data_IF_609465631462
#
_entry.id   IF_609465631462
#
_cell.length_a   1.000
_cell.length_b   1.000
_cell.length_c   1.000
_cell.angle_alpha   90.00
_cell.angle_beta   90.00
_cell.angle_gamma   90.00
#
_symmetry.space_group_name_H-M   'P 1'
#
loop_
_entity.id
_entity.type
_entity.pdbx_description
1 polymer ?
#
# COMPACT_ATOMS: atom_id res chain seq x y z
N UNK A 1 12.78 85.85 -4.96
CA UNK A 1 11.69 84.58 -4.21
C UNK A 1 11.65 83.63 -4.67
N UNK A 2 12.80 82.96 -3.80
CA UNK A 2 13.02 81.01 -4.35
C UNK A 2 11.96 80.40 -3.35
N UNK A 3 11.37 79.64 -4.31
CA UNK A 3 10.69 78.77 -3.69
C UNK A 3 10.92 77.47 -3.30
N UNK A 4 12.06 76.86 -2.47
CA UNK A 4 12.70 75.47 -2.12
C UNK A 4 11.40 74.43 -2.45
N UNK A 5 10.79 73.88 -3.35
CA UNK A 5 10.39 72.29 -3.50
C UNK A 5 11.06 71.39 -2.80
N UNK A 6 10.52 71.15 -1.17
CA UNK A 6 10.85 69.60 -0.78
C UNK A 6 10.30 68.62 -1.16
N UNK A 7 10.97 67.92 -1.80
CA UNK A 7 10.85 66.68 -1.97
C UNK A 7 10.55 65.53 -0.98
N UNK A 8 9.68 65.15 -0.78
CA UNK A 8 9.68 63.91 0.30
C UNK A 8 9.78 62.49 -0.51
N UNK A 9 10.43 61.93 -0.24
CA UNK A 9 11.19 60.66 -0.45
C UNK A 9 10.36 59.57 0.56
N UNK A 10 8.92 59.28 0.18
CA UNK A 10 7.59 58.54 0.98
C UNK A 10 8.75 56.70 0.32
N UNK A 11 9.27 56.32 1.18
CA UNK A 11 9.98 54.56 1.55
C UNK A 11 8.59 54.03 1.47
N UNK A 12 8.34 53.48 0.63
CA UNK A 12 7.60 52.14 0.28
C UNK A 12 8.05 50.70 1.23
N UNK A 13 7.84 50.55 1.99
CA UNK A 13 8.47 49.21 2.80
C UNK A 13 7.50 48.46 2.57
N UNK A 14 7.73 47.52 1.46
CA UNK A 14 6.98 46.62 0.66
C UNK A 14 7.14 45.43 1.89
N UNK A 15 5.56 44.38 2.42
CA UNK A 15 6.04 43.56 3.67
C UNK A 15 6.47 42.60 3.03
N UNK A 16 7.63 42.37 3.66
CA UNK A 16 8.05 40.76 3.50
C UNK A 16 6.96 39.53 3.44
N UNK A 17 6.30 38.94 2.72
CA UNK A 17 5.53 37.78 3.13
C UNK A 17 5.88 37.11 2.95
N UNK A 18 6.34 36.75 4.47
CA UNK A 18 6.52 35.74 5.26
C UNK A 18 6.00 34.22 4.18
N UNK A 19 7.04 33.52 3.92
CA UNK A 19 6.38 32.45 3.00
C UNK A 19 5.75 31.30 4.36
N UNK A 20 4.60 31.22 4.86
CA UNK A 20 4.40 30.31 5.66
C UNK A 20 5.06 29.06 5.43
N UNK A 21 5.84 28.37 6.51
CA UNK A 21 6.70 27.22 6.40
C UNK A 21 6.01 25.86 6.71
N UNK A 22 5.86 25.30 5.62
CA UNK A 22 4.60 24.15 5.18
C UNK A 22 5.44 23.28 6.09
N UNK A 23 4.37 21.73 6.80
CA UNK A 23 3.56 22.71 6.88
C UNK A 23 2.94 23.57 7.90
N UNK A 24 1.47 24.62 7.73
CA UNK A 24 1.24 25.73 8.30
C UNK A 24 0.15 24.97 9.33
N UNK A 25 -0.47 23.91 8.51
CA UNK A 25 -2.09 23.25 8.99
C UNK A 25 -2.16 22.18 9.24
N UNK A 26 -3.14 21.20 9.50
CA UNK A 26 -3.11 19.28 9.71
C UNK A 26 -2.85 19.34 8.01
N UNK A 27 -2.41 17.94 7.83
CA UNK A 27 -2.09 17.35 6.31
C UNK A 27 -3.05 15.99 6.50
N UNK A 28 -3.98 15.78 5.12
CA UNK A 28 -4.33 14.90 5.71
C UNK A 28 -3.92 13.18 4.57
N UNK A 29 -3.63 12.06 5.40
CA UNK A 29 -3.38 10.89 4.36
C UNK A 29 -4.89 9.90 3.70
N UNK A 30 -5.00 10.16 2.80
CA UNK A 30 -5.92 9.67 2.28
C UNK A 30 -5.16 7.79 2.36
N UNK A 31 -6.03 7.09 2.95
CA UNK A 31 -5.56 5.10 2.29
C UNK A 31 -7.00 5.08 1.81
N UNK A 32 -6.54 4.63 0.53
CA UNK A 32 -7.63 3.73 0.08
C UNK A 32 -8.14 2.70 0.61
N UNK A 33 -8.29 2.09 1.80
CA UNK A 33 -8.35 1.02 2.15
C UNK A 33 -9.00 0.64 3.68
N UNK A 34 -9.90 0.12 3.54
CA UNK A 34 -10.38 0.06 5.12
C UNK A 34 -8.98 -0.19 6.64
N UNK A 35 -9.73 0.67 7.49
CA UNK A 35 -8.92 0.64 8.61
C UNK A 35 -8.72 -0.18 9.25
N UNK A 36 -7.40 -0.96 9.96
CA UNK A 36 -6.81 -1.84 10.61
C UNK A 36 -5.75 -3.16 9.53
N UNK A 37 -5.52 -2.48 8.42
CA UNK A 37 -5.03 -3.68 7.54
C UNK A 37 -3.80 -2.91 7.41
N UNK A 38 -2.60 -3.89 6.72
CA UNK A 38 -1.04 -3.15 6.82
C UNK A 38 -1.12 -1.67 5.85
N UNK A 39 -1.93 -1.37 5.00
CA UNK A 39 -1.92 0.13 4.75
C UNK A 39 -1.93 1.27 5.26
N UNK A 40 -2.85 0.86 6.22
CA UNK A 40 -3.57 1.66 7.70
C UNK A 40 -2.51 2.04 8.65
N UNK A 41 -1.97 0.59 9.24
CA UNK A 41 -0.86 0.55 10.16
C UNK A 41 0.01 1.13 9.58
N UNK A 42 0.80 1.38 7.88
CA UNK A 42 1.78 1.91 7.71
C UNK A 42 1.60 3.47 7.34
N UNK A 43 0.15 3.73 7.26
CA UNK A 43 -0.11 5.57 7.24
C UNK A 43 -0.21 5.83 9.00
N UNK A 44 -0.44 5.04 9.54
CA UNK A 44 -0.19 5.59 10.99
C UNK A 44 0.99 5.60 11.91
N UNK A 45 1.76 4.88 11.39
CA UNK A 45 3.28 4.48 11.88
C UNK A 45 3.97 5.59 11.26
N UNK A 46 3.89 6.33 10.34
CA UNK A 46 4.10 7.50 9.65
C UNK A 46 3.86 8.74 9.90
N UNK A 47 2.19 8.62 9.85
CA UNK A 47 1.86 10.06 10.37
C UNK A 47 2.03 10.51 11.84
N UNK A 48 2.06 9.50 12.99
CA UNK A 48 2.99 9.97 14.19
C UNK A 48 3.84 10.77 14.36
N UNK A 49 5.23 10.19 13.18
CA UNK A 49 6.36 10.75 13.04
C UNK A 49 6.41 11.73 12.79
N UNK A 50 5.61 12.01 11.76
CA UNK A 50 5.43 13.11 10.46
C UNK A 50 4.95 14.31 12.00
N UNK A 51 3.79 13.92 12.26
CA UNK A 51 3.32 15.17 13.31
C UNK A 51 4.27 15.60 14.18
N UNK A 52 5.12 14.29 14.94
CA UNK A 52 6.15 14.99 15.76
C UNK A 52 7.38 15.92 14.97
N UNK A 53 7.75 15.47 14.04
CA UNK A 53 8.67 16.33 13.67
C UNK A 53 8.71 17.36 12.56
N UNK A 54 7.59 17.81 12.22
CA UNK A 54 7.15 18.57 11.76
C UNK A 54 6.01 19.59 12.61
N UNK A 55 5.62 19.42 13.81
CA UNK A 55 4.60 20.38 14.89
C UNK A 55 3.12 20.29 14.01
N UNK A 56 2.66 20.29 12.99
CA UNK A 56 0.88 19.65 12.68
C UNK A 56 0.59 18.14 12.69
N UNK A 57 -0.27 18.08 12.74
CA UNK A 57 -1.34 17.21 12.54
C UNK A 57 -1.05 16.36 11.51
N UNK A 58 -1.08 14.92 11.01
CA UNK A 58 -0.88 14.16 9.81
C UNK A 58 -2.22 13.04 10.17
N UNK A 59 -3.17 13.36 9.43
CA UNK A 59 -4.67 12.91 10.30
C UNK A 59 -5.07 11.65 9.20
N UNK A 60 -4.88 10.55 9.57
CA UNK A 60 -5.32 9.38 8.39
C UNK A 60 -6.57 9.25 8.25
N UNK A 61 -6.95 9.11 7.12
CA UNK A 61 -8.50 9.27 6.33
C UNK A 61 -8.59 7.82 5.62
N UNK A 62 -9.38 6.70 5.82
CA UNK A 62 -9.67 6.01 5.20
C UNK A 62 -10.72 6.01 4.35
N UNK A 63 -10.19 6.03 2.78
CA UNK A 63 -11.59 5.85 1.64
C UNK A 63 -11.52 4.80 0.96
N UNK A 64 -11.83 3.51 1.14
CA UNK A 64 -11.74 2.14 0.63
C UNK A 64 -13.39 2.69 -0.56
N UNK A 65 -12.79 1.87 -1.65
CA UNK A 65 -14.31 1.23 -2.51
C UNK A 65 -13.51 1.71 -4.05
N UNK A 66 -14.31 1.09 -4.81
CA UNK A 66 -13.32 1.32 -6.27
C UNK A 66 -12.00 0.83 -6.91
N UNK A 67 -11.87 -0.59 -5.84
CA UNK A 67 -10.44 -1.10 -6.10
C UNK A 67 -9.15 -0.23 -5.83
N UNK A 68 -9.42 0.89 -4.82
CA UNK A 68 -9.00 1.92 -4.81
C UNK A 68 -8.77 3.42 -5.14
N UNK A 69 -9.64 2.89 -6.57
CA UNK A 69 -9.38 4.43 -6.95
C UNK A 69 -10.52 5.50 -6.23
N UNK A 70 -11.95 5.28 -5.66
CA UNK A 70 -12.04 6.34 -5.15
C UNK A 70 -11.14 6.92 -4.16
N UNK A 71 -10.46 6.95 -3.31
CA UNK A 71 -9.24 7.34 -2.55
C UNK A 71 -8.36 7.97 -3.14
N UNK A 72 -7.97 7.43 -4.42
CA UNK A 72 -6.86 7.97 -5.32
C UNK A 72 -7.25 9.06 -6.24
N UNK A 73 -8.68 9.11 -6.66
CA UNK A 73 -9.32 9.94 -7.74
C UNK A 73 -9.80 11.39 -6.78
N UNK A 74 -10.04 10.89 -5.49
CA UNK A 74 -9.86 12.39 -4.73
C UNK A 74 -8.85 12.63 -4.36
N UNK A 75 -7.38 11.98 -4.32
CA UNK A 75 -6.36 13.22 -4.35
C UNK A 75 -6.17 13.93 -5.26
N UNK A 76 -6.22 12.98 -6.66
CA UNK A 76 -6.05 13.79 -7.84
C UNK A 76 -6.67 15.21 -8.11
N UNK A 77 -7.92 14.64 -7.58
CA UNK A 77 -8.86 15.95 -7.64
C UNK A 77 -8.38 17.29 -6.42
N UNK A 78 -7.85 17.14 -5.82
CA UNK A 78 -7.61 17.82 -4.94
C UNK A 78 -6.64 19.19 -4.80
N UNK A 79 -6.49 20.58 -4.59
CA UNK A 79 -5.66 21.21 -3.97
C UNK A 79 -4.06 20.94 -4.23
N UNK A 80 -3.40 21.08 -5.24
CA UNK A 80 -1.86 20.24 -4.78
C UNK A 80 -1.11 21.44 -4.64
N UNK A 81 -1.75 21.48 -3.04
CA UNK A 81 -1.02 22.23 -1.87
C UNK A 81 -0.48 21.59 -0.90
N UNK A 82 -0.48 20.05 -0.80
CA UNK A 82 0.40 19.33 0.00
C UNK A 82 -0.09 18.97 0.94
N UNK A 83 -1.37 19.15 1.55
CA UNK A 83 -2.44 19.24 2.57
C UNK A 83 -3.10 18.13 1.89
N UNK A 84 -3.56 17.39 1.13
CA UNK A 84 -3.71 16.12 0.87
C UNK A 84 -3.01 14.83 -0.22
N UNK A 85 -2.27 14.53 0.74
CA UNK A 85 -1.44 13.08 0.06
C UNK A 85 -2.26 11.58 0.29
N UNK A 86 -2.04 10.65 -1.08
CA UNK A 86 -2.08 9.52 -0.96
C UNK A 86 -1.34 8.72 -0.29
N UNK A 87 -1.38 7.57 0.80
CA UNK A 87 -0.77 6.46 0.58
C UNK A 87 -1.37 5.54 -0.25
N UNK A 88 -0.50 4.72 -1.28
CA UNK A 88 -1.08 4.48 -2.07
C UNK A 88 0.05 3.26 -2.46
N UNK A 89 -0.18 2.41 -3.31
CA UNK A 89 0.34 1.17 -3.48
C UNK A 89 0.03 0.07 -4.57
N UNK A 90 0.59 -0.94 -4.53
CA UNK A 90 0.55 -1.96 -5.83
C UNK A 90 -0.23 -1.65 -6.13
N UNK A 91 -1.76 -2.02 -5.48
CA UNK A 91 -2.97 -2.01 -6.38
C UNK A 91 -3.36 -1.02 -6.91
N UNK A 92 -2.87 0.14 -7.29
CA UNK A 92 -2.51 1.28 -7.82
C UNK A 92 -1.78 1.26 -9.28
N UNK A 93 -0.87 0.58 -9.38
CA UNK A 93 0.15 0.07 -10.67
C UNK A 93 -1.18 -1.28 -10.98
N UNK A 94 -1.35 -1.98 -10.10
CA UNK A 94 -2.24 -3.22 -10.88
C UNK A 94 -3.66 -2.80 -11.34
N UNK A 95 -3.78 -2.00 -11.10
CA UNK A 95 -5.06 -0.93 -11.76
C UNK A 95 -5.25 -0.64 -13.38
N UNK A 96 -4.10 -0.32 -13.31
CA UNK A 96 -3.42 0.40 -14.46
C UNK A 96 -3.55 -1.07 -15.57
N UNK A 97 -2.93 -1.66 -14.97
CA UNK A 97 -2.51 -3.17 -16.19
C UNK A 97 -4.04 -4.20 -15.87
N UNK A 98 -5.11 -4.08 -15.09
CA UNK A 98 -5.80 -4.95 -14.71
C UNK A 98 -7.35 -4.78 -14.98
N UNK A 99 -7.74 -3.46 -14.49
CA UNK A 99 -8.87 -2.76 -14.74
C UNK A 99 -9.19 -2.29 -16.51
N UNK A 100 -10.39 -2.38 -16.29
CA UNK A 100 -10.65 -2.19 -18.01
C UNK A 100 -10.99 -0.47 -17.88
N UNK A 101 -11.32 0.38 -16.80
CA UNK A 101 -11.11 2.12 -16.90
C UNK A 101 -10.93 2.04 -15.57
N UNK A 102 -9.96 3.03 -15.28
CA UNK A 102 -9.64 3.65 -14.09
C UNK A 102 -9.25 5.29 -14.05
N UNK A 103 -10.21 5.88 -13.80
CA UNK A 103 -11.20 7.46 -13.37
C UNK A 103 -9.71 8.44 -13.50
N UNK A 104 -8.45 7.86 -13.79
CA UNK A 104 -7.03 8.90 -13.73
C UNK A 104 -6.01 8.01 -14.00
N UNK A 105 -5.02 9.13 -14.37
CA UNK A 105 -3.54 8.15 -14.91
C UNK A 105 -2.58 8.18 -13.97
N UNK A 106 -1.97 7.23 -13.60
CA UNK A 106 -1.21 7.53 -12.07
C UNK A 106 -0.26 8.28 -12.08
N UNK A 107 0.47 7.91 -13.38
CA UNK A 107 1.48 8.13 -13.76
C UNK A 107 1.52 9.90 -13.99
N UNK A 108 0.71 10.70 -15.00
CA UNK A 108 0.37 11.43 -15.11
C UNK A 108 0.17 12.55 -13.69
N UNK A 109 -1.16 12.25 -13.57
CA UNK A 109 -2.13 12.97 -12.15
C UNK A 109 -1.24 12.93 -10.97
N UNK A 110 -0.60 12.02 -10.50
CA UNK A 110 0.06 12.12 -9.35
C UNK A 110 1.63 11.98 -9.38
N UNK A 111 2.21 13.09 -8.62
CA UNK A 111 3.45 13.21 -8.29
C UNK A 111 4.22 12.07 -7.24
N UNK A 112 4.98 11.39 -7.35
CA UNK A 112 5.45 10.51 -6.30
C UNK A 112 6.34 11.21 -5.58
N UNK A 113 6.18 11.42 -4.17
CA UNK A 113 6.98 11.40 -2.96
C UNK A 113 7.79 10.28 -2.46
N UNK A 114 7.59 9.39 -1.77
CA UNK A 114 8.74 8.41 -1.38
C UNK A 114 7.87 6.92 -1.02
N UNK A 115 8.75 5.97 -1.73
CA UNK A 115 8.50 4.38 -1.73
C UNK A 115 8.48 4.21 0.32
N UNK A 116 7.54 3.99 0.53
CA UNK A 116 7.62 3.78 2.26
C UNK A 116 7.95 2.07 3.15
N UNK A 117 7.38 1.35 2.34
CA UNK A 117 8.04 0.26 2.31
C UNK A 117 7.45 -0.77 1.38
N UNK A 118 7.62 -2.39 1.52
CA UNK A 118 8.25 -3.52 0.89
C UNK A 118 7.47 -4.37 1.65
N UNK A 119 6.47 -5.38 1.29
CA UNK A 119 6.06 -6.56 2.31
C UNK A 119 5.93 -7.99 1.37
N UNK A 120 5.38 -8.64 1.69
CA UNK A 120 5.44 -10.13 1.11
C UNK A 120 3.14 -10.09 1.25
N UNK A 121 2.70 -10.70 0.31
CA UNK A 121 1.40 -11.20 0.56
C UNK A 121 1.65 -13.17 1.38
N UNK A 122 0.61 -13.34 2.39
CA UNK A 122 0.60 -14.81 3.20
C UNK A 122 -0.58 -15.53 2.83
N UNK A 123 -0.59 -16.34 2.68
CA UNK A 123 -1.63 -17.39 2.12
C UNK A 123 -1.83 -17.92 3.91
N UNK A 124 -2.86 -17.46 4.13
CA UNK A 124 -3.99 -17.71 5.33
C UNK A 124 -4.88 -18.61 5.62
N UNK A 125 -5.20 -19.49 5.78
CA UNK A 125 -6.39 -20.58 6.05
C UNK A 125 -7.09 -20.63 7.20
N UNK A 126 -8.34 -20.76 7.06
CA UNK A 126 -9.01 -21.25 9.04
C UNK A 126 -8.59 -22.77 9.03
N UNK A 127 -8.88 -22.56 10.22
CA UNK A 127 -7.85 -24.01 11.43
C UNK A 127 -8.50 -25.29 10.98
N UNK A 128 -10.14 -25.05 10.85
CA UNK A 128 -11.22 -26.15 10.09
C UNK A 128 -10.67 -26.59 9.33
N UNK A 129 -10.02 -26.17 8.13
CA UNK A 129 -9.99 -26.52 6.90
C UNK A 129 -8.61 -27.64 6.95
N UNK A 130 -9.19 -29.22 6.73
CA UNK A 130 -8.37 -29.82 6.81
C UNK A 130 -7.05 -30.21 5.86
N UNK A 131 -6.39 -29.14 5.69
CA UNK A 131 -4.86 -28.49 5.44
C UNK A 131 -3.94 -28.44 6.19
N UNK A 132 -2.92 -28.71 5.94
CA UNK A 132 -1.94 -28.37 7.14
C UNK A 132 -0.54 -27.26 6.35
N UNK A 133 -0.56 -27.70 5.14
CA UNK A 133 0.25 -27.11 4.22
C UNK A 133 -0.09 -27.16 2.68
N UNK A 134 0.66 -25.73 2.09
CA UNK A 134 0.87 -25.75 0.82
C UNK A 134 -0.20 -27.32 0.13
N UNK A 135 0.79 -28.33 -0.04
CA UNK A 135 0.50 -29.27 -0.59
C UNK A 135 -0.69 -30.02 0.03
N UNK A 136 -1.33 -30.10 0.53
CA UNK A 136 -2.47 -30.18 1.29
C UNK A 136 -3.28 -29.38 0.89
N UNK A 137 -3.24 -28.16 0.62
CA UNK A 137 -4.28 -27.02 0.85
C UNK A 137 -4.41 -27.51 -0.91
N UNK A 138 -3.32 -27.87 -1.79
CA UNK A 138 -3.72 -27.64 -3.53
C UNK A 138 -4.34 -29.29 -3.83
N UNK A 139 -3.96 -30.21 -2.51
CA UNK A 139 -4.40 -31.56 -3.07
C UNK A 139 -6.44 -31.58 -2.59
N UNK A 140 -6.51 -30.50 -1.66
CA UNK A 140 -7.77 -30.18 -1.55
C UNK A 140 -8.76 -29.57 -2.43
N UNK A 141 -8.26 -28.31 -3.06
CA UNK A 141 -8.19 -27.54 -4.19
C UNK A 141 -8.54 -28.43 -5.66
N UNK A 142 -7.88 -29.48 -5.63
CA UNK A 142 -7.89 -30.09 -6.65
C UNK A 142 -8.77 -31.18 -6.74
N UNK A 143 -9.45 -31.78 -5.39
CA UNK A 143 -10.46 -32.70 -5.20
C UNK A 143 -12.03 -32.04 -4.71
N UNK A 144 -11.88 -30.43 -4.78
CA UNK A 144 -13.05 -29.50 -4.82
C UNK A 144 -12.86 -27.87 -5.17
N UNK A 145 -12.97 -28.70 -6.87
CA UNK A 145 -12.44 -27.37 -7.77
C UNK A 145 -14.06 -26.44 -7.83
N UNK A 146 -13.50 -25.00 -7.35
CA UNK A 146 -14.21 -24.39 -7.13
C UNK A 146 -15.61 -24.11 -5.99
N UNK A 147 -14.84 -24.68 -4.83
CA UNK A 147 -16.11 -24.76 -3.83
C UNK A 147 -15.15 -24.18 -2.52
N UNK A 148 -14.08 -24.17 -3.11
CA UNK A 148 -13.28 -22.75 -1.97
C UNK A 148 -13.04 -21.86 -2.03
N UNK A 149 -13.78 -20.66 -1.47
CA UNK A 149 -13.35 -19.49 -0.82
C UNK A 149 -11.87 -18.68 -0.46
N UNK A 150 -11.86 -17.78 -1.43
CA UNK A 150 -10.69 -16.77 -0.98
C UNK A 150 -10.70 -15.00 -0.86
N UNK A 151 -10.58 -14.70 0.70
CA UNK A 151 -10.81 -13.53 0.43
C UNK A 151 -9.53 -12.51 0.47
N UNK A 152 -9.84 -11.11 -0.33
CA UNK A 152 -8.69 -10.32 -0.90
C UNK A 152 -9.15 -9.20 -0.42
N UNK A 153 -8.23 -7.88 0.02
CA UNK A 153 -8.04 -6.49 0.18
C UNK A 153 -9.48 -5.73 -0.95
N UNK A 154 -9.65 -6.59 -1.96
CA UNK A 154 -10.45 -6.12 -3.38
C UNK A 154 -10.42 -6.65 -4.70
N UNK A 155 -10.95 -6.51 -5.67
CA UNK A 155 -10.46 -6.66 -6.96
C UNK A 155 -9.57 -5.67 -7.57
N UNK A 156 -8.49 -6.75 -8.17
CA UNK A 156 -6.62 -6.29 -8.50
C UNK A 156 -6.05 -5.06 -7.61
N UNK A 157 -6.39 -5.72 -6.04
CA UNK A 157 -5.85 -5.65 -4.76
C UNK A 157 -4.10 -6.57 -5.25
N UNK A 158 -3.12 -5.98 -4.33
CA UNK A 158 -2.13 -7.39 -4.32
C UNK A 158 -1.92 -8.50 -3.93
N UNK A 159 -3.09 -8.56 -3.04
CA UNK A 159 -3.60 -9.92 -2.51
C UNK A 159 -4.30 -11.12 -3.54
N UNK A 160 -5.48 -10.00 -3.88
CA UNK A 160 -5.50 -10.46 -5.52
C UNK A 160 -4.64 -11.22 -6.18
N UNK A 161 -3.88 -10.34 -6.59
CA UNK A 161 -3.26 -10.72 -8.33
C UNK A 161 -2.27 -12.12 -7.49
N UNK A 162 -1.60 -12.09 -5.98
CA UNK A 162 -1.01 -12.72 -5.38
C UNK A 162 -2.17 -14.43 -5.25
N UNK A 163 -3.27 -14.06 -5.13
CA UNK A 163 -4.22 -15.36 -5.07
C UNK A 163 -4.76 -15.65 -6.82
N UNK A 164 -4.69 -15.56 -7.60
CA UNK A 164 -4.61 -15.48 -8.75
C UNK A 164 -3.21 -16.10 -9.65
N UNK A 165 -2.09 -15.43 -9.45
CA UNK A 165 -0.91 -16.50 -9.24
C UNK A 165 -0.55 -17.60 -8.46
N UNK A 166 -1.65 -17.75 -7.43
CA UNK A 166 -1.32 -19.34 -6.73
C UNK A 166 -2.09 -20.10 -7.58
N UNK A 167 -3.12 -19.75 -7.65
CA UNK A 167 -4.26 -20.76 -8.78
C UNK A 167 -4.03 -20.94 -9.58
N UNK A 168 -3.34 -20.25 -10.68
CA UNK A 168 -2.43 -20.78 -12.38
C UNK A 168 -1.14 -21.35 -11.68
N UNK A 169 -0.36 -21.27 -10.71
CA UNK A 169 0.91 -21.99 -10.94
C UNK A 169 0.24 -23.30 -10.06
N UNK A 170 -0.62 -23.42 -9.34
CA UNK A 170 -0.84 -24.65 -8.45
C UNK A 170 -2.00 -25.50 -9.82
N UNK A 171 -2.44 -24.79 -10.77
CA UNK A 171 -3.42 -25.12 -11.53
C UNK A 171 -4.60 -26.29 -10.80
N UNK A 172 -5.08 -24.70 -10.18
CA UNK A 172 -6.49 -25.07 -9.37
C UNK A 172 -7.88 -23.96 -9.22
N UNK A 173 -9.16 -24.48 -9.02
CA UNK A 173 -9.66 -23.58 -9.09
C UNK A 173 -10.64 -22.91 -7.74
N UNK A 174 -10.41 -21.54 -7.51
CA UNK A 174 -11.34 -21.03 -6.28
C UNK A 174 -12.20 -19.94 -6.63
N UNK A 175 -12.89 -19.59 -5.73
CA UNK A 175 -13.66 -18.87 -5.69
C UNK A 175 -13.76 -17.15 -5.27
N UNK A 176 -13.26 -16.14 -5.79
CA UNK A 176 -13.15 -15.01 -5.34
C UNK A 176 -14.00 -14.52 -4.30
N UNK A 177 -13.63 -13.93 -3.15
CA UNK A 177 -14.49 -13.00 -2.55
C UNK A 177 -13.99 -11.83 -2.36
N UNK A 178 -14.00 -10.09 -3.15
CA UNK A 178 -13.18 -9.54 -2.58
C UNK A 178 -14.49 -8.42 -1.75
N UNK A 179 -13.29 -7.69 -0.74
CA UNK A 179 -13.91 -7.13 0.34
C UNK A 179 -13.12 -5.89 0.05
N UNK A 180 -13.47 -5.02 0.86
CA UNK A 180 -13.07 -3.60 0.58
C UNK A 180 -11.31 -3.37 1.61
N UNK A 181 -10.90 -4.18 2.15
CA UNK A 181 -9.71 -4.03 3.01
C UNK A 181 -8.97 -5.26 3.41
N UNK A 182 -7.72 -5.65 3.93
CA UNK A 182 -7.81 -6.85 4.34
C UNK A 182 -8.52 -7.29 6.00
N UNK A 183 -8.54 -6.55 6.87
CA UNK A 183 -9.11 -5.96 7.82
C UNK A 183 -11.15 -7.29 7.84
N UNK A 184 -11.82 -6.65 7.05
CA UNK A 184 -13.18 -7.42 6.37
C UNK A 184 -12.84 -9.01 6.39
N UNK A 185 -11.75 -8.83 5.38
CA UNK A 185 -11.45 -10.55 4.56
C UNK A 185 -11.12 -11.43 6.46
N UNK A 186 -10.06 -10.67 6.72
CA UNK A 186 -9.26 -11.33 8.19
C UNK A 186 -10.24 -11.94 9.13
N UNK A 187 -11.44 -10.98 9.27
CA UNK A 187 -12.39 -11.12 10.16
C UNK A 187 -13.44 -12.36 10.08
N UNK A 188 -13.46 -12.50 8.73
CA UNK A 188 -14.42 -14.04 8.37
C UNK A 188 -14.08 -14.89 8.00
N UNK A 189 -12.18 -14.72 7.26
CA UNK A 189 -11.17 -15.54 7.85
C UNK A 189 -11.43 -15.92 9.37
N UNK A 190 -11.47 -15.37 10.34
CA UNK A 190 -11.64 -16.32 11.62
C UNK A 190 -12.93 -16.73 12.19
N UNK A 191 -13.49 -16.08 11.38
CA UNK A 191 -15.00 -16.52 11.76
C UNK A 191 -15.69 -17.45 10.68
N UNK A 192 -14.78 -18.41 10.15
CA UNK A 192 -15.01 -19.63 8.77
C UNK A 192 -15.99 -19.02 7.62
N UNK A 193 -15.76 -17.61 7.23
CA UNK A 193 -16.94 -17.59 6.65
C UNK A 193 -16.22 -17.50 4.94
N UNK A 194 -15.03 -17.44 5.38
CA UNK A 194 -14.29 -17.48 3.95
C UNK A 194 -13.27 -19.17 4.06
N UNK A 195 -12.59 -20.00 3.69
CA UNK A 195 -11.85 -21.19 3.47
C UNK A 195 -10.33 -20.38 3.93
N UNK A 196 -9.66 -19.52 3.39
CA UNK A 196 -8.50 -18.47 3.19
C UNK A 196 -8.40 -17.46 2.60
N UNK A 197 -7.43 -16.54 3.12
CA UNK A 197 -6.95 -15.22 2.86
C UNK A 197 -5.79 -15.21 2.39
N UNK A 198 -5.49 -13.91 1.28
CA UNK A 198 -4.29 -13.51 1.20
C UNK A 198 -4.14 -12.78 1.78
N UNK A 199 -3.16 -12.07 2.85
CA UNK A 199 -3.04 -10.85 3.18
C UNK A 199 -1.21 -10.50 3.72
N UNK A 200 -0.76 -8.57 3.97
CA UNK A 200 0.15 -8.87 4.20
C UNK A 200 0.57 -9.48 5.61
N UNK A 201 1.48 -9.70 6.28
CA UNK A 201 1.91 -9.96 7.44
C UNK A 201 1.32 -9.32 9.02
N UNK A 202 1.19 -7.91 8.84
CA UNK A 202 1.04 -7.04 10.23
C UNK A 202 -0.32 -7.50 10.74
N UNK A 203 -1.41 -7.66 9.69
CA UNK A 203 -2.65 -8.06 10.40
C UNK A 203 -2.65 -9.52 10.52
N UNK A 204 -1.90 -10.43 10.20
CA UNK A 204 -2.39 -11.23 10.56
C UNK A 204 -1.05 -12.26 12.15
N UNK A 205 -0.29 -11.11 12.64
CA UNK A 205 0.39 -12.08 13.49
C UNK A 205 -0.14 -11.94 15.09
N UNK A 206 -0.86 -11.39 15.00
CA UNK A 206 -1.64 -11.80 16.30
C UNK A 206 -2.27 -12.99 16.57
N UNK A 207 -3.02 -13.16 15.09
CA UNK A 207 -3.92 -14.31 14.91
C UNK A 207 -3.39 -15.63 14.70
N UNK A 208 -2.27 -15.29 13.91
CA UNK A 208 -1.65 -16.97 13.90
C UNK A 208 -0.52 -16.98 15.37
N UNK A 209 0.06 -16.52 16.21
CA UNK A 209 -0.09 -16.51 17.51
C UNK A 209 -0.85 -17.05 18.59
N UNK A 210 -2.18 -16.60 18.48
CA UNK A 210 -3.33 -17.23 19.11
C UNK A 210 -3.79 -18.66 18.43
N UNK A 211 -3.36 -18.97 17.37
CA UNK A 211 -4.15 -19.81 16.52
C UNK A 211 -5.31 -19.76 15.71
N UNK A 212 -5.64 -18.58 15.66
CA UNK A 212 -7.41 -18.31 15.43
C UNK A 212 -7.20 -18.52 13.57
N UNK A 213 -5.20 -18.39 12.93
CA UNK A 213 -5.86 -18.54 11.62
C UNK A 213 -4.33 -19.60 11.48
N UNK A 214 -4.31 -20.42 10.02
CA UNK A 214 -2.93 -21.17 9.70
C UNK A 214 -2.63 -20.40 8.57
N UNK A 215 -1.60 -19.79 9.11
CA UNK A 215 -0.79 -19.11 7.79
C UNK A 215 0.19 -20.36 7.27
N UNK A 216 0.01 -20.56 5.78
CA UNK A 216 0.40 -22.45 5.42
C UNK A 216 2.00 -21.31 4.27
N UNK A 217 2.08 -20.72 3.59
CA UNK A 217 3.01 -19.94 2.60
C UNK A 217 2.87 -19.01 2.83
N UNK A 218 4.03 -17.75 2.11
CA UNK A 218 4.76 -16.78 2.31
C UNK A 218 5.33 -16.30 1.30
N UNK A 219 4.72 -15.28 0.62
CA UNK A 219 5.48 -14.75 -1.21
C UNK A 219 6.14 -14.27 -1.41
N UNK A 220 7.61 -14.76 -0.37
CA UNK A 220 8.74 -14.15 -0.78
C UNK A 220 9.57 -14.72 -0.88
N UNK A 221 10.95 -14.64 -1.64
CA UNK A 221 12.03 -15.45 -1.43
C UNK A 221 12.46 -16.29 -0.34
N UNK A 222 12.37 -15.14 1.04
CA UNK A 222 12.98 -15.98 2.41
C UNK A 222 11.64 -15.40 3.14
N UNK A 223 11.76 -16.84 4.28
CA UNK A 223 10.91 -16.18 5.32
C UNK A 223 11.36 -14.98 6.47
N UNK A 224 10.05 -14.48 6.90
CA UNK A 224 10.49 -13.34 7.51
C UNK A 224 10.47 -13.90 8.96
N UNK A 225 11.48 -12.78 9.63
CA UNK A 225 11.67 -13.04 11.19
C UNK A 225 10.47 -13.38 12.44
N UNK A 226 9.14 -12.11 11.72
CA UNK A 226 8.09 -11.88 12.45
C UNK A 226 7.13 -13.40 12.40
N UNK A 227 7.48 -13.95 11.53
CA UNK A 227 6.99 -15.40 10.99
C UNK A 227 7.31 -16.51 10.67
N UNK A 228 8.57 -16.94 11.55
CA UNK A 228 9.77 -17.78 11.15
C UNK A 228 9.21 -19.06 10.94
N UNK A 229 7.84 -19.76 11.17
CA UNK A 229 7.98 -20.81 11.37
C UNK A 229 6.51 -20.71 9.79
N UNK A 230 6.29 -19.69 9.27
CA UNK A 230 5.74 -20.11 7.73
C UNK A 230 6.78 -20.03 6.93
N UNK A 231 6.72 -21.35 6.01
CA UNK A 231 7.64 -21.44 5.07
C UNK A 231 7.28 -20.61 3.54
N UNK A 232 8.11 -20.40 2.65
CA UNK A 232 7.96 -19.58 1.45
C UNK A 232 6.90 -21.07 0.57
N UNK A 233 6.29 -20.09 -0.34
CA UNK A 233 5.99 -20.87 -1.61
C UNK A 233 6.81 -21.88 -2.50
N UNK A 234 8.16 -21.54 -2.29
CA UNK A 234 9.15 -21.79 -3.39
C UNK A 234 9.56 -23.54 -2.36
N UNK A 235 10.08 -23.52 -0.91
CA UNK A 235 10.21 -24.12 0.11
C UNK A 235 9.13 -25.23 -0.13
N UNK A 236 8.17 -24.98 -0.12
CA UNK A 236 6.83 -26.12 -0.25
C UNK A 236 6.47 -26.52 -1.75
N UNK A 237 7.58 -26.27 -2.74
CA UNK A 237 7.52 -26.84 -4.20
C UNK A 237 6.50 -26.05 -5.26
N UNK A 238 6.14 -25.16 -4.54
CA UNK A 238 5.65 -24.16 -5.83
C UNK A 238 7.25 -22.85 -6.29
N UNK A 239 7.93 -23.53 -7.11
CA UNK A 239 8.87 -22.93 -7.48
C UNK A 239 8.50 -21.33 -8.18
N UNK A 240 9.11 -20.61 -8.17
CA UNK A 240 9.57 -19.23 -8.51
C UNK A 240 7.92 -18.23 -8.53
N UNK A 241 7.60 -18.32 -7.19
CA UNK A 241 6.22 -18.05 -6.69
C UNK A 241 6.41 -16.90 -5.97
N UNK A 242 6.28 -15.37 -6.60
CA UNK A 242 7.03 -14.01 -5.71
C UNK A 242 5.45 -13.00 -5.69
N UNK A 243 4.87 -13.11 -4.12
CA UNK A 243 3.58 -11.73 -4.49
C UNK A 243 4.35 -10.97 -3.54
N UNK A 244 4.49 -10.24 -4.08
CA UNK A 244 4.87 -8.54 -2.89
C UNK A 244 3.60 -7.54 -2.96
N UNK A 245 4.01 -6.67 -1.63
CA UNK A 245 3.24 -5.76 -1.83
C UNK A 245 3.72 -4.23 -1.40
N UNK A 246 3.37 -3.26 -1.79
CA UNK A 246 4.16 -1.85 -1.31
C UNK A 246 3.22 -0.56 -1.36
N UNK A 247 3.65 0.08 -0.46
CA UNK A 247 2.99 1.50 -0.04
C UNK A 247 3.86 2.56 -0.16
N UNK A 248 3.60 3.59 -0.82
CA UNK A 248 4.28 5.08 -0.93
C UNK A 248 3.32 6.00 -0.84
N UNK A 249 4.27 7.37 -0.55
CA UNK A 249 3.16 8.85 -0.49
C UNK A 249 3.20 9.11 -2.22
N UNK A 250 2.33 9.82 -2.23
CA UNK A 250 1.99 10.07 -3.46
C UNK A 250 0.74 11.45 -3.38
N UNK A 251 1.22 12.65 -4.12
CA UNK A 251 0.32 14.09 -3.84
C UNK A 251 -0.20 14.15 -5.49
N UNK A 252 -0.67 15.35 -5.75
CA UNK A 252 -1.38 15.70 -6.69
C UNK A 252 -0.15 16.14 -8.14
N UNK A 253 -0.22 15.90 -9.21
CA UNK A 253 0.82 16.01 -9.95
C UNK A 253 1.47 17.16 -9.72
N UNK A 254 0.68 18.78 -9.51
CA UNK A 254 1.06 19.63 -9.67
C UNK A 254 1.39 20.27 -8.48
N UNK A 255 1.63 19.39 -7.11
CA UNK A 255 2.03 19.58 -6.03
C UNK A 255 3.22 20.54 -5.93
N UNK A 256 3.89 21.39 -5.37
CA UNK A 256 5.45 22.55 -5.24
C UNK A 256 6.31 21.29 -5.39
N UNK A 257 7.67 21.41 -6.15
CA UNK A 257 8.55 20.44 -5.90
C UNK A 257 9.65 20.31 -4.47
N UNK A 258 9.42 21.81 -3.40
CA UNK A 258 9.82 21.86 -2.57
C UNK A 258 8.46 21.12 -1.40
N UNK A 259 7.78 21.33 -1.78
CA UNK A 259 6.63 20.68 -0.87
C UNK A 259 6.98 19.03 -1.03
N UNK A 260 6.88 18.59 -2.31
CA UNK A 260 7.24 16.84 -2.29
C UNK A 260 8.63 16.63 -1.74
N UNK A 261 9.81 17.44 -1.91
CA UNK A 261 11.08 17.32 -1.37
C UNK A 261 11.31 17.38 0.37
N UNK A 262 10.44 18.40 0.85
CA UNK A 262 10.32 18.24 2.22
C UNK A 262 9.70 16.81 3.15
N UNK A 263 8.57 16.57 2.12
CA UNK A 263 7.95 15.47 2.82
C UNK A 263 9.04 13.96 2.42
N UNK A 264 9.42 14.15 1.50
CA UNK A 264 10.18 13.25 1.14
C UNK A 264 11.18 12.66 2.14
N UNK A 265 12.25 14.15 1.91
CA UNK A 265 13.50 13.94 3.08
C UNK A 265 12.65 13.70 4.59
N UNK A 266 11.85 13.79 5.21
CA UNK A 266 11.38 13.99 6.42
C UNK A 266 10.86 12.65 6.65
N UNK A 267 10.13 11.94 5.69
CA UNK A 267 9.19 10.64 5.62
C UNK A 267 10.84 9.52 5.21
N UNK A 268 12.15 9.90 4.66
CA UNK A 268 13.03 9.19 4.59
C UNK A 268 13.68 9.41 5.68
N UNK A 269 14.07 10.56 6.96
CA UNK A 269 14.46 9.98 7.77
C UNK A 269 13.82 9.25 9.01
N UNK A 270 12.39 8.95 9.16
CA UNK A 270 11.71 8.18 9.65
C UNK A 270 11.80 7.02 9.22
N UNK A 271 11.87 6.76 8.39
CA UNK A 271 12.39 4.97 7.58
C UNK A 271 13.45 4.95 7.75
N UNK A 272 14.17 5.79 8.14
CA UNK A 272 15.73 5.28 8.61
C UNK A 272 15.86 5.05 9.93
N UNK A 273 15.31 5.59 10.92
CA UNK A 273 15.55 5.20 12.15
C UNK A 273 15.39 4.07 12.86
N UNK A 274 15.96 3.75 13.98
CA UNK A 274 15.95 2.42 14.33
C UNK A 274 14.72 1.93 14.88
N UNK A 275 14.00 2.66 15.25
CA UNK A 275 12.82 2.50 16.32
C UNK A 275 12.03 2.24 14.99
N UNK A 276 11.95 2.82 14.07
CA UNK A 276 10.73 2.66 12.73
C UNK A 276 11.12 1.01 12.13
N UNK A 277 12.39 0.70 11.71
CA UNK A 277 13.10 -0.11 11.48
C UNK A 277 12.62 -1.26 11.81
N UNK A 278 13.03 -1.40 13.37
CA UNK A 278 12.49 -2.44 14.29
C UNK A 278 11.03 -2.56 14.13
N UNK A 279 10.40 -1.38 14.46
CA UNK A 279 8.67 -2.11 14.65
C UNK A 279 8.86 -2.99 13.36
N UNK A 280 8.33 -1.91 11.74
CA UNK A 280 8.56 -2.66 10.64
C UNK A 280 8.90 -4.24 10.33
N UNK A 281 10.65 -4.27 10.20
CA UNK A 281 10.77 -5.78 10.47
C UNK A 281 10.25 -6.66 11.20
N UNK A 282 9.66 -6.34 13.10
CA UNK A 282 8.40 -7.25 13.55
C UNK A 282 7.31 -7.46 12.92
N UNK A 283 6.90 -6.44 11.98
CA UNK A 283 5.89 -6.39 11.31
C UNK A 283 5.82 -7.01 9.66
N UNK A 284 6.81 -7.38 9.74
CA UNK A 284 6.96 -8.27 8.30
C UNK A 284 6.73 -7.29 7.42
N UNK A 285 7.14 -5.94 7.61
CA UNK A 285 7.55 -5.28 6.38
C UNK A 285 9.18 -4.54 6.39
N UNK A 286 9.46 -4.06 4.87
CA UNK A 286 10.82 -3.61 4.86
C UNK A 286 11.23 -2.30 4.44
N UNK A 287 11.03 -1.13 5.75
CA UNK A 287 11.40 0.28 5.19
C UNK A 287 12.43 0.11 4.06
N UNK A 288 12.19 1.07 2.97
CA UNK A 288 12.07 1.63 1.95
C UNK A 288 13.03 2.99 2.14
N UNK A 289 12.31 3.82 1.41
CA UNK A 289 12.98 5.51 1.33
C UNK A 289 13.40 5.42 -0.32
N UNK A 290 14.18 6.53 -0.50
CA UNK A 290 14.85 6.86 -1.71
C UNK A 290 14.48 8.17 -2.19
N UNK A 291 14.47 8.65 -3.43
CA UNK A 291 14.06 10.02 -4.07
C UNK A 291 12.75 9.56 -4.93
N UNK A 292 11.76 10.79 -4.87
CA UNK A 292 10.87 10.82 -5.74
C UNK A 292 11.25 10.12 -7.16
N UNK A 293 12.09 10.25 -7.29
CA UNK A 293 12.11 9.42 -9.29
C UNK A 293 12.65 8.31 -9.07
N UNK A 294 13.28 7.49 -7.96
CA UNK A 294 13.46 6.24 -7.73
C UNK A 294 12.15 6.31 -7.72
N UNK A 295 11.25 6.77 -6.83
CA UNK A 295 9.95 5.89 -6.57
C UNK A 295 8.77 6.01 -7.66
N UNK A 296 9.05 7.13 -8.84
CA UNK A 296 8.17 7.06 -10.50
C UNK A 296 8.90 6.05 -11.01
N UNK A 297 10.14 5.81 -11.10
CA UNK A 297 10.65 4.54 -12.20
C UNK A 297 10.48 3.16 -11.20
N UNK A 298 10.23 3.15 -10.04
CA UNK A 298 9.57 1.81 -9.20
C UNK A 298 8.34 1.77 -9.68
N UNK A 299 7.57 2.97 -9.67
CA UNK A 299 5.73 2.78 -10.27
C UNK A 299 5.74 2.25 -11.84
N UNK A 300 6.54 2.92 -12.69
CA UNK A 300 6.49 2.47 -14.15
C UNK A 300 6.64 0.81 -14.49
N UNK A 301 7.88 0.46 -13.54
CA UNK A 301 8.38 -0.81 -13.33
C UNK A 301 7.09 -1.70 -13.29
N UNK A 302 6.88 -1.56 -12.21
CA UNK A 302 5.45 -1.74 -11.47
C UNK A 302 4.39 -2.37 -12.50
N UNK A 303 3.86 -1.35 -12.87
CA UNK A 303 3.03 -1.27 -14.23
C UNK A 303 3.40 -2.30 -15.39
N UNK A 304 4.46 -2.24 -16.22
CA UNK A 304 4.88 -2.64 -16.94
C UNK A 304 4.98 -4.11 -16.53
N UNK A 305 5.35 -4.46 -15.33
CA UNK A 305 5.43 -6.27 -14.39
C UNK A 305 3.77 -6.50 -14.80
N UNK A 306 2.89 -5.95 -13.92
CA UNK A 306 1.10 -6.44 -14.09
C UNK A 306 0.71 -6.55 -15.19
N UNK A 307 1.38 -5.70 -16.29
CA UNK A 307 0.96 -5.50 -17.16
C UNK A 307 1.43 -6.93 -18.47
N UNK A 308 2.65 -7.63 -18.28
CA UNK A 308 2.92 -8.87 -18.50
C UNK A 308 2.04 -10.04 -17.79
N UNK A 309 1.87 -10.01 -16.39
CA UNK A 309 1.48 -10.97 -15.41
C UNK A 309 -0.18 -11.15 -16.50
N UNK A 310 -0.69 -9.87 -16.06
CA UNK A 310 -2.38 -10.17 -16.52
C UNK A 310 -2.44 -10.63 -18.33
N UNK A 311 -1.24 -10.59 -18.93
CA UNK A 311 -1.75 -10.98 -20.45
C UNK A 311 -1.57 -12.41 -20.36
N UNK A 312 0.09 -12.43 -19.73
CA UNK A 312 0.62 -13.89 -19.75
C UNK A 312 -0.30 -14.93 -18.84
N UNK A 313 -1.51 -14.36 -18.00
CA UNK A 313 -2.14 -15.21 -17.10
C UNK A 313 -3.59 -15.35 -18.16
N UNK A 314 -3.69 -14.55 -19.37
CA UNK A 314 -5.09 -14.41 -20.10
C UNK A 314 -6.12 -14.23 -18.84
N UNK A 315 -5.57 -13.58 -17.71
CA UNK A 315 -6.67 -12.61 -17.05
C UNK A 315 -7.61 -11.75 -17.74
N UNK A 316 -8.98 -12.24 -17.33
CA UNK A 316 -10.01 -10.89 -17.99
C UNK A 316 -9.15 -9.01 -17.62
N UNK A 317 -9.56 -8.48 -18.22
CA UNK A 317 -9.92 -7.01 -17.79
C UNK A 317 -11.18 -7.17 -16.45
N UNK A 318 -10.91 -6.57 -15.56
CA UNK A 318 -11.46 -6.75 -14.46
C UNK A 318 -12.23 -5.18 -14.07
#
# INVERSE_FOLDING_TARGET
MQLKQMLTLSLVVAPMAHAQSYPSKSVRIIVPFAAGGNTDFTARTIAAKLTENLGQQFLVDNRPGGSTNIGSDMIVKSPPDGYNILLGGAANAINVAALAKVPFDLQRDLAPIVLCVKGANVLSIHPSLPAKNLKELIALAKARPAQLNYGTSGVASSNHMAAELFVSMAAIKLNHVPYKGNAPALTDLIGGHVEMIFSGVPALIPHIKSGRIRSVAIGSPKRFAAIPDVPTFDEQGLKGYEASTWFGFMAPSKTPREIIAKLNTETGKILASKDIRERYQTEGLEPQGGTSEAFAQFIAAEIALYTRVVKGANLPKL
#
